data_IF_803328491591
#
_entry.id   IF_803328491591
#
_cell.length_a   1.000
_cell.length_b   1.000
_cell.length_c   1.000
_cell.angle_alpha   90.00
_cell.angle_beta   90.00
_cell.angle_gamma   90.00
#
_symmetry.space_group_name_H-M   'P 1'
#
loop_
_entity.id
_entity.type
_entity.pdbx_description
1 polymer ?
#
# COMPACT_ATOMS: atom_id res chain seq x y z
N UNK A 1 -3.99 14.88 4.01
CA UNK A 1 -2.78 14.69 4.37
C UNK A 1 -2.23 14.25 5.72
N UNK A 2 -1.91 13.00 5.63
CA UNK A 2 -1.56 12.20 7.23
C UNK A 2 -0.66 11.24 6.87
N UNK A 3 0.41 11.41 8.05
CA UNK A 3 1.82 10.92 7.98
C UNK A 3 1.77 10.44 9.91
N UNK A 4 2.33 9.48 10.17
CA UNK A 4 2.65 8.90 11.59
C UNK A 4 4.02 8.57 11.33
N UNK A 5 4.85 8.39 12.68
CA UNK A 5 6.41 7.82 12.97
C UNK A 5 5.96 6.87 13.84
N UNK A 6 6.56 5.99 13.91
CA UNK A 6 6.53 4.88 14.72
C UNK A 6 7.76 3.46 14.64
N UNK A 7 8.21 3.18 15.60
CA UNK A 7 8.96 1.80 15.95
C UNK A 7 8.02 0.13 15.59
N UNK A 8 6.85 0.79 15.78
CA UNK A 8 6.59 -0.93 15.38
C UNK A 8 5.34 -0.17 14.31
N UNK A 9 4.58 -1.83 13.80
CA UNK A 9 3.96 -2.02 12.59
C UNK A 9 2.59 -2.79 13.52
N UNK A 10 2.71 -2.24 14.95
CA UNK A 10 1.52 -3.23 15.51
C UNK A 10 0.25 -2.73 15.31
N UNK A 11 -0.72 -3.38 15.35
CA UNK A 11 -2.07 -3.00 14.93
C UNK A 11 -2.22 -1.95 15.59
N UNK A 12 -2.49 -1.46 16.73
CA UNK A 12 -2.90 -0.35 17.42
C UNK A 12 -2.12 1.10 17.06
N UNK A 13 -0.86 1.50 16.68
CA UNK A 13 -0.66 2.36 15.79
C UNK A 13 -1.51 2.63 14.64
N UNK A 14 -2.07 1.21 13.58
CA UNK A 14 -2.53 1.99 12.51
C UNK A 14 -3.98 2.06 13.27
N UNK A 15 -4.77 1.44 14.00
CA UNK A 15 -6.17 1.89 14.44
C UNK A 15 -6.07 3.21 14.90
N UNK A 16 -4.90 3.52 15.69
CA UNK A 16 -4.88 5.51 16.03
C UNK A 16 -4.11 6.53 14.88
N UNK A 17 -3.97 6.23 14.16
CA UNK A 17 -3.37 6.35 12.79
C UNK A 17 -4.64 6.80 12.42
N UNK A 18 -5.58 6.05 11.83
CA UNK A 18 -6.90 5.94 11.06
C UNK A 18 -7.93 6.39 12.22
N UNK A 19 -8.18 6.70 12.91
CA UNK A 19 -8.82 6.73 14.16
C UNK A 19 -8.54 8.47 14.12
N UNK A 20 -6.96 8.99 13.83
CA UNK A 20 -6.53 10.37 13.90
C UNK A 20 -7.13 10.83 12.14
N UNK A 21 -7.03 10.25 11.72
CA UNK A 21 -7.50 10.90 10.22
C UNK A 21 -8.71 11.17 10.06
N UNK A 22 -9.51 10.04 10.83
CA UNK A 22 -11.39 9.93 10.78
C UNK A 22 -11.66 11.47 11.84
N UNK A 23 -11.28 11.76 12.64
CA UNK A 23 -11.35 13.09 13.80
C UNK A 23 -11.01 14.28 12.77
N UNK A 24 -9.94 13.88 12.28
CA UNK A 24 -9.67 15.31 10.87
C UNK A 24 -10.33 15.08 9.60
N UNK A 25 -11.13 14.58 9.95
CA UNK A 25 -12.76 15.15 8.58
C UNK A 25 -12.73 14.00 7.95
N UNK A 26 -11.84 12.78 7.66
CA UNK A 26 -11.39 11.74 6.46
C UNK A 26 -12.54 10.69 7.08
N UNK A 27 -13.50 10.85 5.72
CA UNK A 27 -14.74 10.26 5.38
C UNK A 27 -14.99 10.01 3.93
N UNK A 28 -16.15 8.90 3.44
CA UNK A 28 -15.85 8.95 2.48
C UNK A 28 -14.81 7.29 1.42
N UNK A 29 -13.99 6.73 2.49
CA UNK A 29 -12.65 5.81 1.88
C UNK A 29 -13.45 4.65 1.11
N UNK A 30 -13.70 4.39 0.06
CA UNK A 30 -14.10 3.44 -1.02
C UNK A 30 -13.33 1.94 -1.01
N UNK A 31 -11.50 2.43 -1.33
CA UNK A 31 -10.69 1.78 -1.20
C UNK A 31 -9.53 1.77 -0.88
N UNK A 32 -8.74 0.81 -0.07
CA UNK A 32 -7.33 0.57 0.13
C UNK A 32 -6.38 0.02 -0.35
N UNK A 33 -5.35 0.15 -0.38
CA UNK A 33 -4.33 -0.78 -1.08
C UNK A 33 -3.04 -0.30 0.14
N UNK A 34 -2.45 -1.55 0.44
CA UNK A 34 -1.27 -1.47 1.13
C UNK A 34 -0.22 -2.24 0.47
N UNK A 35 0.95 -2.98 1.14
CA UNK A 35 1.42 -3.80 1.08
C UNK A 35 1.33 -5.16 1.90
N UNK A 36 1.75 -6.23 2.08
CA UNK A 36 1.36 -7.25 3.24
C UNK A 36 1.81 -6.48 4.45
N UNK A 37 0.75 -6.76 5.28
CA UNK A 37 0.52 -5.59 6.28
C UNK A 37 -0.55 -6.10 7.23
N UNK A 38 -0.34 -7.40 7.95
CA UNK A 38 -1.41 -7.74 8.57
C UNK A 38 -2.10 -6.56 9.90
N UNK A 39 -0.87 -6.24 10.84
CA UNK A 39 -1.57 -4.58 11.78
C UNK A 39 -2.18 -3.63 10.96
N UNK A 40 -2.13 -3.43 9.69
CA UNK A 40 -3.00 -2.40 9.02
C UNK A 40 -4.73 -3.11 8.45
N UNK A 41 -4.62 -4.36 8.19
CA UNK A 41 -5.83 -5.26 7.87
C UNK A 41 -6.50 -5.43 9.27
N UNK A 42 -6.32 -6.13 10.04
CA UNK A 42 -7.47 -5.91 11.38
C UNK A 42 -7.34 -4.60 12.06
N UNK A 43 -6.52 -3.89 11.67
CA UNK A 43 -7.17 -2.03 12.52
C UNK A 43 -8.07 -1.58 11.31
N UNK A 44 -7.81 -1.82 9.77
CA UNK A 44 -8.98 -1.42 8.80
C UNK A 44 -10.11 -2.32 8.97
N UNK A 45 -10.52 -3.69 9.58
CA UNK A 45 -11.57 -4.40 10.10
C UNK A 45 -11.86 -3.78 11.07
N UNK A 46 -11.53 -3.42 12.20
CA UNK A 46 -11.79 -3.01 13.76
C UNK A 46 -11.88 -1.46 13.22
N UNK A 47 -11.77 -0.72 12.15
CA UNK A 47 -11.97 0.88 11.90
C UNK A 47 -12.91 1.51 10.98
N UNK A 48 -12.81 0.66 10.03
CA UNK A 48 -14.03 0.69 8.79
C UNK A 48 -14.25 -0.97 8.02
N UNK A 49 -15.02 -1.26 8.93
CA UNK A 49 -15.86 -2.49 8.79
C UNK A 49 -16.38 -2.04 7.12
N UNK A 50 -16.09 -3.20 6.73
CA UNK A 50 -16.81 -3.62 4.95
C UNK A 50 -15.55 -2.37 3.71
N UNK A 51 -14.81 -1.73 4.11
CA UNK A 51 -13.89 -1.32 3.48
C UNK A 51 -13.17 -2.49 2.12
N UNK A 52 -13.05 -2.43 1.26
CA UNK A 52 -12.29 -2.86 0.11
C UNK A 52 -10.92 -2.59 0.18
N UNK A 53 -10.30 -3.89 0.62
CA UNK A 53 -8.94 -3.82 0.84
C UNK A 53 -8.11 -4.47 -0.08
N UNK A 54 -7.10 -4.52 -0.93
CA UNK A 54 -6.25 -4.87 -1.51
C UNK A 54 -4.78 -5.08 -1.41
N UNK A 55 -4.06 -6.35 -1.19
CA UNK A 55 -2.42 -5.86 -1.64
C UNK A 55 -1.75 -5.82 -2.99
N UNK A 56 -0.95 -5.18 -2.65
CA UNK A 56 -0.42 -3.99 -3.41
C UNK A 56 0.46 -5.22 -5.04
N UNK A 57 -0.51 -5.01 -5.67
CA UNK A 57 0.04 -6.26 -6.76
C UNK A 57 1.36 -6.09 -7.33
N UNK A 58 2.12 -4.88 -7.24
CA UNK A 58 3.82 -4.88 -7.78
C UNK A 58 4.47 -5.68 -6.44
N UNK A 59 3.66 -5.66 -5.15
CA UNK A 59 4.45 -6.31 -3.96
C UNK A 59 4.27 -8.07 -4.00
N UNK A 60 2.82 -8.07 -4.44
CA UNK A 60 2.95 -9.93 -4.51
C UNK A 60 3.60 -10.28 -5.71
N UNK A 61 4.22 -9.91 -6.79
CA UNK A 61 4.71 -10.22 -7.85
C UNK A 61 6.54 -10.39 -7.34
N UNK A 62 6.86 -8.87 -6.64
CA UNK A 62 7.81 -9.29 -6.20
C UNK A 62 8.57 -10.10 -4.89
N UNK A 63 7.51 -10.71 -4.41
CA UNK A 63 7.08 -11.42 -3.20
C UNK A 63 7.43 -13.07 -3.64
N UNK A 64 6.19 -13.46 -4.89
CA UNK A 64 6.12 -14.62 -5.61
C UNK A 64 7.88 -14.77 -6.23
N UNK A 65 9.06 -14.14 -6.27
CA UNK A 65 9.68 -14.40 -6.54
C UNK A 65 11.12 -15.34 -5.55
N UNK A 66 10.40 -15.39 -4.42
CA UNK A 66 11.12 -16.20 -3.14
C UNK A 66 10.44 -17.39 -3.02
N UNK A 67 9.69 -17.85 -3.57
CA UNK A 67 8.98 -19.25 -3.77
C UNK A 67 9.23 -19.58 -5.32
N UNK A 68 10.38 -18.85 -5.97
CA UNK A 68 10.55 -20.00 -7.22
C UNK A 68 11.72 -20.77 -7.18
N UNK A 69 11.96 -22.28 -7.42
CA UNK A 69 13.17 -22.58 -6.81
C UNK A 69 13.72 -22.31 -7.87
N UNK A 70 13.96 -21.98 -9.33
CA UNK A 70 14.68 -21.63 -10.62
C UNK A 70 15.07 -20.30 -10.88
N UNK A 71 16.08 -19.21 -11.28
CA UNK A 71 16.40 -18.34 -11.67
C UNK A 71 15.47 -18.36 -12.81
N UNK A 72 15.64 -19.37 -13.84
CA UNK A 72 15.22 -19.22 -15.06
C UNK A 72 13.48 -19.35 -15.39
N UNK A 73 12.98 -20.11 -14.01
CA UNK A 73 11.30 -19.37 -13.66
C UNK A 73 10.98 -18.36 -13.37
N UNK A 74 11.59 -17.15 -12.58
CA UNK A 74 11.07 -16.19 -12.80
C UNK A 74 10.56 -15.25 -13.86
N UNK A 75 10.62 -15.31 -14.59
CA UNK A 75 10.75 -14.33 -15.88
C UNK A 75 9.05 -14.65 -16.70
N UNK A 76 9.25 -16.45 -16.12
CA UNK A 76 7.88 -17.59 -16.63
C UNK A 76 6.73 -17.15 -15.42
N UNK A 77 7.11 -17.38 -14.14
CA UNK A 77 6.16 -16.53 -12.99
C UNK A 77 5.65 -15.55 -13.03
N UNK A 78 6.38 -14.32 -13.45
CA UNK A 78 5.90 -13.16 -13.38
C UNK A 78 5.03 -12.66 -14.76
N UNK A 79 5.20 -13.84 -15.79
CA UNK A 79 4.23 -13.26 -16.60
C UNK A 79 2.85 -13.55 -16.60
N UNK A 80 2.96 -15.25 -15.83
CA UNK A 80 1.93 -16.00 -15.47
C UNK A 80 1.01 -15.25 -14.37
N UNK A 81 1.51 -14.71 -13.43
CA UNK A 81 0.67 -13.72 -12.42
C UNK A 81 0.29 -12.48 -13.28
N UNK A 82 1.45 -11.41 -14.09
CA UNK A 82 0.64 -10.67 -15.05
C UNK A 82 -0.46 -10.95 -15.74
N UNK A 83 -0.49 -12.55 -16.08
CA UNK A 83 -1.67 -12.21 -16.66
C UNK A 83 -3.27 -12.73 -15.90
N UNK A 84 -2.82 -13.35 -15.21
CA UNK A 84 -3.79 -13.69 -13.53
C UNK A 84 -4.54 -12.32 -13.49
N UNK A 85 -3.57 -11.24 -13.22
CA UNK A 85 -3.81 -9.63 -13.24
C UNK A 85 -4.40 -8.93 -13.95
N UNK A 86 -3.98 -9.17 -15.19
CA UNK A 86 -4.89 -8.39 -16.26
C UNK A 86 -5.97 -9.22 -16.90
N UNK A 87 -6.30 -9.85 -16.10
CA UNK A 87 -7.96 -10.68 -16.94
C UNK A 87 -8.38 -9.72 -16.77
N UNK A 88 -9.90 -9.88 -17.68
CA UNK A 88 -10.79 -9.19 -18.07
C UNK A 88 -11.81 -8.93 -17.00
N UNK A 89 -12.43 -9.93 -16.17
CA UNK A 89 -12.97 -9.50 -14.86
C UNK A 89 -12.45 -10.55 -13.94
N UNK A 90 -13.11 -10.82 -12.70
CA UNK A 90 -12.74 -11.61 -11.37
C UNK A 90 -12.98 -12.77 -11.53
N UNK A 91 -14.17 -13.22 -12.31
CA UNK A 91 -13.39 -14.87 -12.46
C UNK A 91 -12.98 -15.53 -13.20
N UNK A 92 -12.61 -14.94 -14.03
CA UNK A 92 -11.54 -15.14 -15.34
C UNK A 92 -10.40 -15.16 -14.65
N UNK A 93 -9.89 -14.25 -13.84
CA UNK A 93 -8.15 -14.16 -13.20
C UNK A 93 -8.89 -15.56 -11.95
N UNK A 94 -9.62 -15.90 -11.34
CA UNK A 94 -9.62 -16.87 -10.48
C UNK A 94 -9.35 -18.35 -11.47
N UNK A 95 -10.18 -18.37 -12.64
CA UNK A 95 -9.67 -19.47 -13.17
C UNK A 95 -8.20 -19.72 -13.84
N UNK A 96 -7.86 -18.43 -14.27
CA UNK A 96 -6.34 -18.40 -14.62
C UNK A 96 -5.38 -18.89 -13.18
N UNK A 97 -5.95 -18.37 -11.94
CA UNK A 97 -5.22 -18.50 -10.99
C UNK A 97 -5.27 -20.11 -10.53
N UNK A 98 -6.61 -20.73 -10.74
CA UNK A 98 -6.67 -22.04 -10.76
C UNK A 98 -5.91 -23.03 -11.51
N UNK A 99 -5.71 -22.54 -12.28
CA UNK A 99 -4.73 -22.99 -13.70
C UNK A 99 -3.10 -23.11 -13.66
N UNK A 100 -2.60 -21.85 -13.07
CA UNK A 100 -1.34 -21.58 -12.68
C UNK A 100 -0.56 -22.55 -11.59
N UNK A 101 -1.66 -22.47 -10.38
CA UNK A 101 -1.38 -22.91 -9.40
C UNK A 101 -1.32 -24.70 -9.50
N UNK A 102 -2.52 -25.33 -10.65
CA UNK A 102 -2.03 -26.83 -11.13
C UNK A 102 -0.62 -27.05 -11.54
N UNK A 103 -0.45 -25.73 -12.29
CA UNK A 103 1.00 -26.05 -13.57
C UNK A 103 2.24 -26.18 -13.14
N UNK A 104 2.32 -25.06 -11.08
CA UNK A 104 3.20 -25.09 -10.73
C UNK A 104 3.46 -26.19 -9.40
N UNK A 105 2.26 -27.25 -9.29
CA UNK A 105 2.21 -28.01 -8.08
C UNK A 105 3.34 -28.93 -7.84
N UNK A 106 3.88 -29.77 -9.17
CA UNK A 106 5.13 -30.63 -9.20
C UNK A 106 6.33 -29.86 -8.92
N UNK A 107 6.52 -28.69 -10.65
CA UNK A 107 7.54 -27.94 -10.24
C UNK A 107 8.06 -27.13 -8.95
N UNK A 108 7.35 -26.35 -8.80
CA UNK A 108 7.23 -25.08 -7.73
C UNK A 108 6.07 -25.59 -6.51
N UNK A 109 5.93 -26.89 -6.11
CA UNK A 109 5.22 -27.02 -4.68
C UNK A 109 5.06 -25.74 -4.07
N UNK A 110 5.86 -25.17 -3.16
CA UNK A 110 5.59 -23.65 -2.60
C UNK A 110 5.30 -22.80 -3.45
N UNK A 111 5.47 -22.39 -4.11
CA UNK A 111 5.07 -21.09 -5.16
C UNK A 111 3.59 -21.52 -5.01
N UNK A 112 3.25 -22.81 -5.13
CA UNK A 112 1.43 -23.25 -5.98
C UNK A 112 1.05 -22.83 -4.48
N UNK A 113 1.30 -23.08 -3.74
CA UNK A 113 0.34 -22.93 -1.95
C UNK A 113 0.70 -21.23 -1.71
N UNK A 114 1.51 -20.78 -2.01
CA UNK A 114 2.22 -19.17 -1.83
C UNK A 114 0.99 -18.52 -2.82
N UNK A 115 1.04 -19.10 -4.33
CA UNK A 115 0.05 -18.36 -5.41
C UNK A 115 -1.21 -18.68 -4.73
N UNK A 116 -2.27 -19.64 -4.13
CA UNK A 116 -3.53 -19.87 -4.02
C UNK A 116 -3.57 -19.14 -2.73
N UNK A 117 -2.76 -19.06 -1.35
CA UNK A 117 -2.97 -18.15 -0.48
C UNK A 117 -3.25 -16.69 -0.79
N UNK A 118 -2.11 -15.99 -1.17
CA UNK A 118 -1.95 -14.64 -1.20
C UNK A 118 -2.66 -13.88 -2.25
N UNK A 119 -2.71 -14.46 -3.66
CA UNK A 119 -2.85 -13.50 -5.43
C UNK A 119 -4.37 -13.46 -5.49
N UNK A 120 -5.33 -14.02 -4.50
CA UNK A 120 -6.53 -13.38 -4.07
C UNK A 120 -7.11 -11.81 -3.31
N UNK A 121 -5.66 -11.84 -2.48
CA UNK A 121 -5.45 -10.56 -2.02
C UNK A 121 -5.78 -9.21 -3.20
N UNK A 122 -4.88 -9.41 -4.15
CA UNK A 122 -4.45 -8.85 -5.25
C UNK A 122 -5.58 -8.77 -6.25
N UNK A 123 -6.92 -9.29 -5.78
CA UNK A 123 -7.91 -9.76 -7.27
C UNK A 123 -9.21 -8.23 -6.49
N UNK A 124 -8.70 -7.71 -5.66
CA UNK A 124 -10.13 -6.75 -5.00
C UNK A 124 -9.99 -5.67 -5.62
N UNK A 125 -9.07 -5.21 -7.13
CA UNK A 125 -9.13 -4.51 -7.84
C UNK A 125 -10.47 -4.55 -8.93
N UNK A 126 -11.17 -5.65 -9.16
CA UNK A 126 -11.85 -5.88 -9.54
C UNK A 126 -13.17 -5.31 -9.61
N UNK A 127 -13.38 -5.16 -8.29
CA UNK A 127 -14.44 -4.15 -7.42
C UNK A 127 -14.44 -2.94 -8.25
N UNK A 128 -12.97 -2.15 -9.01
CA UNK A 128 -12.94 -1.02 -9.23
C UNK A 128 -13.71 -0.93 -10.78
N UNK A 129 -14.19 0.25 -11.19
CA UNK A 129 -14.23 0.27 -12.81
C UNK A 129 -13.02 0.27 -13.25
N UNK A 130 -13.42 -0.31 -14.86
CA UNK A 130 -11.89 -0.39 -15.76
C UNK A 130 -11.16 0.33 -15.94
N UNK A 131 -11.63 1.70 -16.04
CA UNK A 131 -10.57 2.74 -15.71
C UNK A 131 -9.66 3.17 -14.76
N UNK A 132 -9.90 2.80 -13.66
CA UNK A 132 -9.05 3.06 -12.23
C UNK A 132 -8.22 1.90 -12.06
N UNK A 133 -8.75 0.61 -12.74
CA UNK A 133 -7.75 -0.99 -12.22
C UNK A 133 -6.56 -0.62 -12.74
N UNK A 134 -6.67 -0.20 -14.21
CA UNK A 134 -4.81 -0.11 -14.55
C UNK A 134 -3.94 0.60 -13.68
N UNK A 135 -4.99 1.92 -13.06
CA UNK A 135 -3.64 3.22 -12.21
C UNK A 135 -3.74 2.39 -11.29
N UNK A 136 -4.42 1.84 -10.22
CA UNK A 136 -4.67 1.06 -9.14
C UNK A 136 -3.21 -0.21 -9.31
N UNK A 137 -3.22 -0.72 -10.37
CA UNK A 137 -2.01 -2.10 -10.42
C UNK A 137 -0.70 -1.05 -10.48
N UNK A 138 -0.67 0.16 -10.83
CA UNK A 138 1.24 0.52 -11.24
C UNK A 138 1.48 1.54 -9.63
N UNK A 139 2.99 1.40 -8.87
CA UNK A 139 3.00 1.74 -7.98
C UNK A 139 4.32 3.10 -8.75
N UNK A 140 3.80 3.60 -9.63
CA UNK A 140 5.06 4.39 -10.22
C UNK A 140 4.70 5.61 -9.54
N UNK A 141 3.47 6.35 -9.05
CA UNK A 141 3.62 7.58 -8.50
C UNK A 141 3.69 7.54 -6.74
N UNK A 142 3.61 6.56 -6.67
CA UNK A 142 4.65 5.69 -5.06
C UNK A 142 5.35 6.01 -4.84
N UNK A 143 6.76 5.47 -5.99
CA UNK A 143 8.00 5.31 -6.42
C UNK A 143 8.69 6.68 -6.40
N UNK A 144 8.24 7.60 -6.88
CA UNK A 144 8.75 9.25 -7.11
C UNK A 144 7.96 9.38 -5.44
N UNK A 145 7.16 9.34 -4.86
CA UNK A 145 7.08 9.84 -3.56
C UNK A 145 8.09 8.88 -2.76
N UNK A 146 8.33 8.04 -2.63
CA UNK A 146 9.34 7.30 -1.85
C UNK A 146 10.86 7.55 -2.29
N UNK A 147 11.07 7.70 -3.77
CA UNK A 147 12.38 8.38 -4.21
C UNK A 147 12.82 9.68 -4.21
N UNK A 148 11.55 10.53 -3.31
CA UNK A 148 11.60 11.83 -3.04
C UNK A 148 11.99 11.84 -1.53
N UNK A 149 11.18 11.33 -0.62
CA UNK A 149 10.99 11.20 0.43
C UNK A 149 12.85 10.46 1.10
N UNK A 150 13.07 9.35 0.30
CA UNK A 150 14.62 8.94 0.18
C UNK A 150 15.79 9.76 0.01
N UNK A 151 15.73 10.36 -0.84
CA UNK A 151 16.42 11.65 -1.02
C UNK A 151 16.79 13.05 -0.44
N UNK A 152 15.72 13.12 -0.11
CA UNK A 152 15.73 14.41 1.23
C UNK A 152 16.07 13.63 2.63
N UNK A 153 15.93 12.10 3.03
CA UNK A 153 16.18 11.75 4.39
C UNK A 153 17.69 11.15 4.36
N UNK A 154 18.31 11.11 3.39
CA UNK A 154 19.33 10.42 2.93
C UNK A 154 20.14 11.50 3.38
N UNK A 155 20.03 12.60 2.55
CA UNK A 155 20.84 14.19 3.25
C UNK A 155 21.08 14.10 5.08
N UNK A 156 20.05 14.16 5.34
CA UNK A 156 20.11 14.26 7.30
C UNK A 156 20.72 13.24 7.54
N UNK A 157 20.69 12.10 7.57
CA UNK A 157 21.65 10.71 7.70
C UNK A 157 20.82 9.87 8.90
N UNK A 158 20.82 10.94 9.70
CA UNK A 158 20.32 10.36 11.33
C UNK A 158 19.45 12.22 11.88
N UNK A 159 18.54 11.10 12.33
CA UNK A 159 17.45 12.69 13.19
C UNK A 159 17.72 12.16 14.91
N UNK A 160 17.66 13.41 15.46
CA UNK A 160 17.68 13.48 17.01
C UNK A 160 16.53 12.96 17.39
N UNK A 161 14.80 12.59 16.89
CA UNK A 161 14.10 12.55 17.39
C UNK A 161 12.64 12.38 16.14
N UNK A 162 11.72 11.52 16.45
CA UNK A 162 11.07 11.09 15.70
C UNK A 162 10.10 12.47 15.56
N UNK A 163 10.08 13.44 16.13
CA UNK A 163 9.28 14.85 15.80
C UNK A 163 10.12 15.07 14.52
N UNK A 164 11.59 15.20 14.34
CA UNK A 164 12.41 15.97 13.55
C UNK A 164 11.91 15.09 11.81
N UNK A 165 11.84 13.53 12.27
CA UNK A 165 11.79 12.79 11.33
C UNK A 165 10.26 13.53 10.55
N UNK A 166 9.40 13.29 11.41
CA UNK A 166 8.06 13.56 10.90
C UNK A 166 7.87 15.59 10.41
N UNK A 167 8.75 16.53 10.65
CA UNK A 167 8.73 17.31 10.29
C UNK A 167 9.41 17.35 8.72
N UNK A 168 10.49 16.96 8.68
CA UNK A 168 10.96 16.73 7.55
C UNK A 168 9.92 15.89 5.89
N UNK A 169 9.57 14.83 6.48
CA UNK A 169 8.67 14.34 5.81
C UNK A 169 7.63 14.74 5.15
N UNK A 170 6.63 15.34 6.76
CA UNK A 170 5.45 16.49 6.32
C UNK A 170 5.92 17.35 5.32
N UNK A 171 6.41 18.04 5.49
CA UNK A 171 7.02 19.23 4.60
C UNK A 171 7.22 18.48 3.63
N UNK A 172 8.03 17.83 2.91
CA UNK A 172 8.33 17.17 1.20
C UNK A 172 7.00 16.41 1.04
N UNK A 173 6.03 16.32 1.70
CA UNK A 173 4.67 15.40 1.33
C UNK A 173 3.93 16.82 1.37
N UNK A 174 3.87 17.67 2.03
CA UNK A 174 3.06 19.33 1.65
C UNK A 174 3.33 19.70 0.27
N UNK A 175 4.76 19.61 0.26
CA UNK A 175 5.30 20.42 -1.43
C UNK A 175 4.97 19.27 -2.93
N UNK A 176 4.73 17.99 -2.37
CA UNK A 176 4.39 17.12 -2.98
C UNK A 176 2.67 17.31 -3.58
N UNK A 177 1.98 17.17 -2.70
CA UNK A 177 0.05 17.71 -2.34
C UNK A 177 -0.16 18.95 -2.90
N UNK A 178 1.04 19.86 -3.16
CA UNK A 178 0.49 21.32 -3.76
C UNK A 178 0.69 20.90 -5.04
N UNK A 179 1.66 20.32 -5.69
CA UNK A 179 2.17 19.89 -7.16
C UNK A 179 0.95 18.77 -7.42
N UNK A 180 -0.01 18.27 -6.41
CA UNK A 180 -0.85 17.41 -7.16
C UNK A 180 -1.82 17.85 -7.40
N UNK A 181 -2.57 18.67 -6.34
CA UNK A 181 -3.55 20.05 -6.16
C UNK A 181 -3.48 21.13 -7.98
N UNK A 182 -2.38 21.21 -8.28
CA UNK A 182 -2.08 21.63 -9.68
C UNK A 182 -2.36 21.09 -10.72
N UNK A 183 -1.82 20.05 -10.28
CA UNK A 183 -1.21 18.54 -11.92
C UNK A 183 -2.50 17.96 -12.17
N UNK A 184 -2.14 17.20 -12.92
CA UNK A 184 -3.18 16.24 -13.77
C UNK A 184 -4.13 15.33 -12.32
N UNK A 185 -5.05 14.84 -12.43
CA UNK A 185 -6.06 14.10 -11.84
C UNK A 185 -5.41 12.75 -11.90
N UNK A 186 -4.97 12.32 -10.71
CA UNK A 186 -4.68 10.54 -11.10
C UNK A 186 -5.58 9.59 -11.46
N UNK A 187 -6.68 9.94 -10.54
CA UNK A 187 -8.15 9.13 -10.70
C UNK A 187 -9.19 10.10 -10.89
N UNK A 188 -10.17 10.00 -11.70
CA UNK A 188 -11.12 11.07 -11.80
C UNK A 188 -12.37 9.78 -11.10
N UNK A 189 -12.90 10.20 -9.95
CA UNK A 189 -14.09 9.93 -9.28
C UNK A 189 -15.33 10.20 -9.89
N UNK A 190 -15.31 10.78 -10.88
CA UNK A 190 -16.69 11.54 -11.46
C UNK A 190 -17.07 10.81 -12.47
N UNK A 191 -16.35 9.39 -12.99
CA UNK A 191 -16.85 8.63 -14.13
C UNK A 191 -17.73 7.22 -13.18
N UNK A 192 -17.32 7.19 -11.53
CA UNK A 192 -18.32 6.45 -11.06
C UNK A 192 -20.31 7.10 -11.08
N UNK A 193 -20.69 8.07 -12.12
CA UNK A 193 -21.80 8.71 -11.97
C UNK A 193 -22.37 8.54 -13.02
N UNK A 194 -22.04 7.53 -14.54
CA UNK A 194 -22.60 7.79 -15.39
C UNK A 194 -23.65 6.90 -15.67
N UNK A 195 -23.87 5.90 -14.53
CA UNK A 195 -24.86 4.64 -14.94
C UNK A 195 -25.35 4.93 -13.11
N UNK A 196 -26.79 5.69 -13.80
CA UNK A 196 -28.03 6.01 -12.55
C UNK A 196 -27.63 6.23 -11.21
N UNK A 197 -27.39 7.56 -10.75
CA UNK A 197 -27.71 8.36 -9.39
C UNK A 197 -28.20 9.68 -9.64
N UNK A 198 -29.48 9.90 -9.12
CA UNK A 198 -29.94 11.24 -9.31
C UNK A 198 -28.96 12.49 -8.35
N UNK A 199 -29.38 13.25 -8.90
CA UNK A 199 -28.80 14.48 -8.29
C UNK A 199 -28.12 15.03 -6.74
N UNK A 200 -28.47 14.35 -5.85
CA UNK A 200 -28.58 14.55 -4.95
C UNK A 200 -27.04 13.94 -3.78
N UNK A 201 -26.57 13.05 -4.60
CA UNK A 201 -25.19 12.58 -4.03
C UNK A 201 -24.23 13.33 -3.97
N UNK A 202 -24.07 14.37 -4.09
CA UNK A 202 -22.81 15.23 -4.35
C UNK A 202 -22.29 15.06 -3.10
N UNK A 203 -21.75 14.73 -2.22
CA UNK A 203 -21.08 14.56 -1.24
C UNK A 203 -19.48 14.00 -0.87
N UNK A 204 -18.63 14.78 -0.96
CA UNK A 204 -17.37 14.91 -0.84
C UNK A 204 -16.66 13.40 -0.61
N UNK A 205 -15.02 13.22 -1.37
CA UNK A 205 -14.86 12.30 -1.40
C UNK A 205 -13.32 12.39 -1.20
N UNK A 206 -12.39 12.78 -0.10
CA UNK A 206 -10.99 12.90 0.21
C UNK A 206 -10.24 11.82 0.01
N UNK A 207 -9.40 11.81 -0.80
CA UNK A 207 -8.37 10.66 -1.63
C UNK A 207 -7.81 10.22 -0.35
N UNK A 208 -7.93 9.31 -0.04
CA UNK A 208 -7.02 8.73 0.89
C UNK A 208 -6.61 7.00 0.08
N UNK A 209 -5.61 7.02 -0.23
CA UNK A 209 -4.48 6.00 -0.68
C UNK A 209 -3.60 5.85 0.90
N UNK A 210 -4.14 5.03 1.90
CA UNK A 210 -3.71 4.79 3.12
C UNK A 210 -2.21 3.71 2.92
N UNK A 211 -1.15 4.15 2.42
CA UNK A 211 0.03 3.27 2.33
C UNK A 211 0.75 3.28 3.64
N UNK A 212 0.52 2.19 4.31
CA UNK A 212 1.90 1.79 5.10
C UNK A 212 2.96 1.28 4.11
N UNK A 213 3.95 1.50 4.48
CA UNK A 213 5.58 0.86 3.63
C UNK A 213 6.22 1.23 5.09
N UNK A 214 6.85 -0.20 5.81
CA UNK A 214 7.80 -0.05 6.17
C UNK A 214 9.24 0.39 5.92
N UNK A 215 10.03 1.45 6.43
CA UNK A 215 11.08 1.56 5.84
C UNK A 215 12.13 0.76 6.66
N UNK A 216 12.50 -0.58 6.50
CA UNK A 216 13.13 -1.42 6.30
C UNK A 216 13.52 -2.05 5.38
N UNK A 217 14.89 -2.14 5.05
CA UNK A 217 16.29 -2.16 5.60
C UNK A 217 17.39 -0.96 5.50
N UNK A 218 17.02 -0.21 6.10
CA UNK A 218 18.07 0.76 6.62
C UNK A 218 18.54 0.90 8.12
N UNK A 219 19.76 0.39 8.37
CA UNK A 219 20.19 0.18 10.18
C UNK A 219 20.11 1.54 10.54
N UNK A 220 19.19 2.13 10.80
CA UNK A 220 18.68 3.35 11.89
C UNK A 220 18.97 2.92 12.96
N UNK A 221 20.42 2.36 13.72
CA UNK A 221 20.72 2.16 15.21
C UNK A 221 20.24 3.68 16.28
N UNK A 222 18.96 3.18 16.30
CA UNK A 222 18.25 4.11 17.61
C UNK A 222 18.68 3.39 18.49
N UNK A 223 20.20 3.53 19.18
CA UNK A 223 20.69 3.23 20.41
C UNK A 223 20.01 3.98 21.54
N UNK A 224 19.14 3.03 22.95
CA UNK A 224 18.48 4.05 23.62
C UNK A 224 19.27 4.87 24.42
N UNK A 225 18.76 6.24 24.90
CA UNK A 225 19.36 7.20 26.16
C UNK A 225 19.95 7.03 26.90
N UNK A 226 21.01 7.24 27.21
CA UNK A 226 21.86 7.09 28.05
C UNK A 226 21.28 8.02 29.26
N UNK A 227 21.01 7.59 30.91
CA UNK A 227 20.33 8.20 31.49
C UNK A 227 21.15 9.02 32.10
N UNK A 228 20.81 10.62 32.55
CA UNK A 228 21.58 11.73 32.92
C UNK A 228 22.07 11.52 34.22
N UNK A 229 23.62 11.60 34.03
CA UNK A 229 24.20 11.39 35.17
C UNK A 229 24.18 13.00 36.08
N UNK A 230 23.73 13.03 37.15
CA UNK A 230 23.30 14.40 38.17
C UNK A 230 24.56 14.38 38.55
N UNK A 231 25.36 15.89 38.29
CA UNK A 231 26.37 16.56 38.89
C UNK A 231 25.36 17.19 40.51
N UNK A 232 26.19 16.69 40.94
CA UNK A 232 26.29 17.21 42.65
C UNK A 232 27.67 17.01 43.19
N UNK A 233 27.99 18.59 43.12
CA UNK A 233 29.54 19.36 43.68
C UNK A 233 31.09 18.40 43.54
#
# INVERSE_FOLDING_TARGET
LGVSVSLSEAETHWREFIKSLKQRGLNGVKYVVSDDHDGLKAALNATMPGILWQRCQCHLQRNAASYVPKIKMRKRVHNDIRDIFNAPDRKSAEERLRSYVARYEKTAPKLSVWMEENLPEGLTVFALPEGHRKRMRTTNMLERVHEELNRRTRVAGLFPNEASLLRLVSAVLMEVSEEWETGKRYLNMDVENDDSASEQEKIYTTKFMLFAFSFFPFHLSLFPSAKPASLHL
#
